data_IF_769637531570
#
_entry.id   IF_769637531570
#
_cell.length_a   1.000
_cell.length_b   1.000
_cell.length_c   1.000
_cell.angle_alpha   90.00
_cell.angle_beta   90.00
_cell.angle_gamma   90.00
#
_symmetry.space_group_name_H-M   'P 1'
#
loop_
_entity.id
_entity.type
_entity.pdbx_description
1 polymer ?
#
# COMPACT_ATOMS: atom_id res chain seq x y z
N UNK A 1 -11.35 23.90 -16.31
CA UNK A 1 -10.68 23.08 -15.42
C UNK A 1 -10.04 21.65 -15.41
N UNK A 2 -8.59 21.76 -16.04
CA UNK A 2 -7.76 20.46 -16.67
C UNK A 2 -7.12 19.84 -15.70
N UNK A 3 -7.32 18.67 -15.30
CA UNK A 3 -6.81 17.90 -13.94
C UNK A 3 -6.11 16.76 -14.97
N UNK A 4 -4.53 16.27 -15.16
CA UNK A 4 -3.80 15.29 -15.08
C UNK A 4 -3.58 14.83 -13.84
N UNK A 5 -3.72 13.17 -13.81
CA UNK A 5 -2.76 12.56 -13.11
C UNK A 5 -1.82 11.59 -13.71
N UNK A 6 -0.81 11.67 -12.93
CA UNK A 6 0.30 10.71 -13.61
C UNK A 6 0.46 9.43 -12.45
N UNK A 7 0.50 8.02 -12.83
CA UNK A 7 0.95 6.95 -12.10
C UNK A 7 1.78 6.30 -12.73
N UNK A 8 2.54 5.26 -11.78
CA UNK A 8 3.51 4.92 -12.39
C UNK A 8 2.98 3.85 -13.24
N UNK A 9 2.36 2.72 -12.12
CA UNK A 9 2.21 1.23 -12.56
C UNK A 9 0.63 1.34 -12.71
N UNK A 10 0.02 0.36 -13.50
CA UNK A 10 -1.29 0.43 -12.91
C UNK A 10 -1.91 0.74 -14.62
N UNK A 11 -2.84 -0.18 -15.24
CA UNK A 11 -3.59 0.92 -16.38
C UNK A 11 -4.89 0.75 -16.45
N UNK A 12 -4.95 2.24 -16.30
CA UNK A 12 -6.68 2.81 -16.18
C UNK A 12 -7.08 2.19 -17.40
N UNK A 13 -7.33 2.30 -18.07
CA UNK A 13 -8.33 1.77 -19.59
C UNK A 13 -8.76 0.44 -18.94
N UNK A 14 -7.93 -0.47 -18.93
CA UNK A 14 -7.61 -1.82 -18.54
C UNK A 14 -8.33 -2.18 -17.47
N UNK A 15 -8.19 -1.55 -16.47
CA UNK A 15 -9.41 -1.49 -15.03
C UNK A 15 -10.67 -0.71 -15.31
N UNK A 16 -10.57 -0.31 -15.97
CA UNK A 16 -12.14 -0.20 -16.53
C UNK A 16 -12.88 -0.50 -17.45
N UNK A 17 -12.47 -0.78 -18.25
CA UNK A 17 -12.89 -2.03 -18.97
C UNK A 17 -13.18 -2.90 -18.37
N UNK A 18 -12.54 -3.88 -17.46
CA UNK A 18 -12.40 -4.87 -16.56
C UNK A 18 -13.44 -4.76 -15.55
N UNK A 19 -13.88 -3.68 -15.47
CA UNK A 19 -15.16 -3.11 -14.31
C UNK A 19 -16.60 -3.16 -15.01
N UNK A 20 -16.36 -2.61 -16.22
CA UNK A 20 -17.78 -2.40 -17.25
C UNK A 20 -18.00 -3.65 -17.46
N UNK A 21 -17.48 -4.67 -17.97
CA UNK A 21 -17.65 -6.15 -17.72
C UNK A 21 -17.88 -7.27 -16.81
N UNK A 22 -17.96 -6.14 -15.32
CA UNK A 22 -18.61 -6.90 -14.56
C UNK A 22 -17.31 -7.71 -13.47
N UNK A 23 -15.77 -7.34 -14.10
CA UNK A 23 -14.90 -8.09 -13.65
C UNK A 23 -14.37 -7.05 -12.28
N UNK A 24 -13.27 -8.14 -11.45
CA UNK A 24 -12.83 -7.98 -9.93
C UNK A 24 -11.96 -7.41 -9.81
N UNK A 25 -11.74 -6.79 -8.73
CA UNK A 25 -10.59 -5.78 -8.59
C UNK A 25 -9.06 -6.34 -8.58
N UNK A 26 -7.90 -6.07 -8.94
CA UNK A 26 -6.81 -6.52 -8.37
C UNK A 26 -6.26 -6.09 -6.77
N UNK A 27 -6.77 -4.85 -6.57
CA UNK A 27 -6.03 -4.49 -5.17
C UNK A 27 -7.46 -3.55 -4.85
N UNK A 28 -7.47 -3.54 -3.45
CA UNK A 28 -8.57 -3.14 -2.52
C UNK A 28 -9.00 -1.77 -2.83
N UNK A 29 -8.24 -0.52 -3.75
CA UNK A 29 -8.69 0.95 -3.54
C UNK A 29 -8.81 0.97 -4.95
N UNK A 30 -8.63 -0.51 -6.03
CA UNK A 30 -8.75 0.12 -7.45
C UNK A 30 -10.04 0.02 -7.72
N UNK A 31 -11.35 -0.32 -7.38
CA UNK A 31 -12.82 0.36 -8.19
C UNK A 31 -12.61 1.42 -7.23
N UNK A 32 -12.50 1.96 -6.23
CA UNK A 32 -12.68 3.07 -5.94
C UNK A 32 -12.49 4.31 -6.50
N UNK A 33 -10.65 4.45 -6.88
CA UNK A 33 -9.93 5.37 -7.27
C UNK A 33 -10.25 4.88 -8.88
N UNK A 34 -10.79 4.57 -9.53
CA UNK A 34 -11.11 4.57 -10.85
C UNK A 34 -12.58 5.25 -10.98
N UNK A 35 -13.44 4.70 -10.09
CA UNK A 35 -15.16 5.53 -10.13
C UNK A 35 -15.23 6.64 -9.67
N UNK A 36 -14.01 7.12 -8.82
CA UNK A 36 -13.50 8.75 -8.19
C UNK A 36 -13.04 8.93 -9.23
N UNK A 37 -12.42 9.11 -10.28
CA UNK A 37 -11.62 9.41 -11.11
C UNK A 37 -12.50 9.60 -12.66
N UNK A 38 -13.29 8.83 -12.62
CA UNK A 38 -14.56 9.00 -13.92
C UNK A 38 -15.71 9.70 -12.91
N UNK A 39 -15.93 10.00 -11.53
CA UNK A 39 -16.72 11.22 -11.06
C UNK A 39 -16.35 12.56 -11.38
N UNK A 40 -15.13 12.37 -11.15
CA UNK A 40 -14.04 14.11 -11.16
C UNK A 40 -14.16 14.33 -12.78
N UNK A 41 -14.41 13.06 -13.98
CA UNK A 41 -14.70 14.20 -15.38
C UNK A 41 -15.77 14.32 -15.48
N UNK A 42 -16.53 13.84 -14.70
CA UNK A 42 -18.04 14.46 -14.90
C UNK A 42 -18.43 16.29 -14.70
N UNK A 43 -17.66 16.38 -14.01
CA UNK A 43 -16.75 17.74 -13.09
C UNK A 43 -16.33 18.99 -13.65
N UNK A 44 -15.31 18.46 -14.47
CA UNK A 44 -13.98 19.11 -14.96
C UNK A 44 -13.92 19.08 -16.37
N UNK A 45 -13.84 19.96 -16.95
CA UNK A 45 -13.54 20.76 -18.49
C UNK A 45 -12.55 18.90 -19.04
N UNK A 46 -11.76 18.51 -18.41
CA UNK A 46 -11.20 17.63 -19.09
C UNK A 46 -10.07 16.39 -17.18
N UNK A 47 -10.11 15.38 -17.43
CA UNK A 47 -9.89 14.71 -16.50
C UNK A 47 -8.40 13.33 -17.16
N UNK A 48 -7.14 13.90 -17.48
CA UNK A 48 -6.54 13.24 -18.23
C UNK A 48 -6.00 11.83 -17.34
N UNK A 49 -5.72 10.47 -17.29
CA UNK A 49 -4.58 9.48 -16.65
C UNK A 49 -3.72 9.19 -17.66
N UNK A 50 -2.52 9.30 -17.09
CA UNK A 50 -1.33 8.87 -17.63
C UNK A 50 -0.59 7.46 -17.06
N UNK A 51 -0.88 6.99 -17.10
CA UNK A 51 -0.09 5.15 -17.33
C UNK A 51 1.18 5.52 -17.78
N UNK A 52 2.08 5.01 -16.79
CA UNK A 52 3.46 4.77 -17.73
C UNK A 52 3.93 3.65 -17.96
N UNK A 53 3.52 2.67 -16.95
CA UNK A 53 3.80 1.21 -17.52
C UNK A 53 2.93 0.65 -18.22
N UNK A 54 2.63 0.28 -19.53
CA UNK A 54 1.95 0.02 -20.36
C UNK A 54 2.15 -0.92 -21.47
N UNK A 55 1.84 -1.97 -22.08
CA UNK A 55 1.90 -2.85 -22.92
C UNK A 55 2.91 -2.27 -24.31
N UNK A 56 1.91 -1.11 -24.36
CA UNK A 56 1.66 -0.54 -25.54
C UNK A 56 1.60 1.04 -25.62
N UNK A 57 1.74 1.94 -26.29
CA UNK A 57 1.80 3.46 -26.08
C UNK A 57 0.21 3.42 -26.78
N UNK A 58 -0.84 4.02 -26.10
CA UNK A 58 -2.24 4.52 -26.74
C UNK A 58 -2.88 5.93 -25.57
N UNK A 59 -4.08 6.49 -26.75
CA UNK A 59 -4.47 7.46 -26.25
C UNK A 59 -6.01 7.41 -26.69
N UNK A 60 -6.77 7.60 -25.47
CA UNK A 60 -8.97 6.71 -25.83
C UNK A 60 -9.42 8.03 -24.85
N UNK A 61 -10.77 8.28 -25.21
CA UNK A 61 -11.80 9.13 -24.09
C UNK A 61 -12.45 7.54 -24.00
N UNK A 62 -12.40 7.60 -22.96
CA UNK A 62 -13.43 6.82 -22.51
C UNK A 62 -14.85 6.62 -21.84
N UNK A 63 -16.19 5.63 -21.83
CA UNK A 63 -17.37 6.43 -22.08
C UNK A 63 -17.77 7.47 -20.34
N UNK A 64 -16.62 7.25 -19.50
CA UNK A 64 -16.68 8.01 -18.51
C UNK A 64 -15.84 9.32 -18.19
N UNK A 65 -15.73 9.74 -19.92
CA UNK A 65 -15.00 10.86 -19.83
C UNK A 65 -13.82 10.97 -19.59
N UNK A 66 -13.00 10.13 -18.90
CA UNK A 66 -11.96 10.32 -18.93
C UNK A 66 -10.98 10.05 -19.96
N UNK A 67 -9.65 10.71 -19.93
CA UNK A 67 -8.52 10.43 -20.95
C UNK A 67 -7.58 9.52 -20.88
N UNK A 68 -8.03 8.67 -21.14
CA UNK A 68 -6.73 7.35 -20.78
C UNK A 68 -5.67 7.58 -21.88
N UNK A 69 -4.13 7.41 -21.10
CA UNK A 69 -3.28 7.58 -21.95
C UNK A 69 -2.29 6.54 -21.25
N UNK A 70 -1.67 5.35 -22.36
CA UNK A 70 -0.78 4.76 -21.77
C UNK A 70 0.53 5.37 -22.53
N UNK A 71 1.60 5.40 -21.95
CA UNK A 71 2.70 5.69 -22.25
C UNK A 71 3.61 4.99 -22.92
N UNK A 72 3.53 3.07 -22.91
CA UNK A 72 3.87 2.15 -23.15
C UNK A 72 5.26 2.21 -22.41
N UNK A 73 5.67 2.38 -21.68
CA UNK A 73 7.32 2.53 -20.98
C UNK A 73 7.39 1.27 -20.06
N UNK A 74 8.77 0.98 -19.84
CA UNK A 74 9.11 -0.43 -19.24
C UNK A 74 9.59 0.02 -18.12
N UNK A 75 9.75 -0.98 -16.85
CA UNK A 75 10.34 -0.82 -16.13
C UNK A 75 11.51 -0.46 -15.51
N UNK A 76 12.34 0.69 -15.02
CA UNK A 76 13.31 1.43 -15.22
C UNK A 76 13.53 2.78 -16.22
N UNK A 77 12.42 3.14 -16.57
CA UNK A 77 12.05 4.57 -18.03
C UNK A 77 12.78 5.41 -16.91
N UNK A 78 13.39 6.43 -18.11
CA UNK A 78 13.78 7.70 -17.30
C UNK A 78 12.56 8.77 -17.42
N UNK A 79 11.90 9.31 -15.71
CA UNK A 79 10.66 10.08 -16.07
C UNK A 79 10.49 11.74 -16.68
N UNK A 80 11.59 11.85 -17.45
CA UNK A 80 11.52 12.85 -18.63
C UNK A 80 10.97 12.20 -19.79
N UNK A 81 10.70 10.88 -20.01
CA UNK A 81 10.06 10.35 -21.02
C UNK A 81 8.66 10.18 -21.62
N UNK A 82 7.84 10.91 -19.78
CA UNK A 82 6.75 11.03 -19.99
C UNK A 82 6.50 12.56 -20.09
N UNK A 83 7.26 13.51 -20.02
CA UNK A 83 6.99 15.08 -20.36
C UNK A 83 6.33 15.47 -21.99
N UNK A 84 6.58 15.09 -23.28
CA UNK A 84 5.92 14.79 -23.87
C UNK A 84 4.73 14.49 -24.23
N UNK A 85 4.22 13.65 -23.32
CA UNK A 85 2.79 12.79 -23.00
C UNK A 85 2.45 13.85 -22.10
N UNK A 86 2.86 14.10 -21.15
CA UNK A 86 1.66 15.22 -19.67
C UNK A 86 2.23 16.52 -20.86
N UNK A 87 2.65 17.17 -21.27
CA UNK A 87 2.26 18.40 -22.28
C UNK A 87 1.21 18.51 -23.17
N UNK A 88 1.01 17.11 -24.00
CA UNK A 88 -0.07 17.00 -24.62
C UNK A 88 -1.33 17.12 -23.95
N UNK A 89 -1.34 17.06 -22.68
CA UNK A 89 -2.58 17.13 -21.78
C UNK A 89 -2.95 18.64 -21.76
N UNK A 90 -1.78 19.57 -22.04
CA UNK A 90 -2.26 21.19 -21.14
C UNK A 90 -2.44 21.41 -20.26
N UNK A 91 -2.25 20.27 -18.93
CA UNK A 91 -2.94 20.89 -17.68
C UNK A 91 -2.90 21.88 -16.96
N UNK A 92 -4.29 22.27 -16.16
CA UNK A 92 -3.96 23.62 -15.27
C UNK A 92 -3.45 22.95 -14.08
N UNK A 93 -3.80 21.59 -13.62
CA UNK A 93 -3.61 20.77 -12.47
C UNK A 93 -3.23 19.31 -12.72
N UNK A 94 -2.13 19.25 -11.65
CA UNK A 94 -1.34 17.89 -11.87
C UNK A 94 -1.24 17.68 -10.68
N UNK A 95 -1.58 15.75 -10.70
CA UNK A 95 -1.68 14.90 -9.08
C UNK A 95 -0.38 14.12 -9.77
N UNK A 96 0.54 13.83 -8.62
CA UNK A 96 1.50 12.67 -9.60
C UNK A 96 1.53 11.61 -8.14
N UNK A 97 1.01 10.46 -8.49
CA UNK A 97 1.35 9.10 -7.31
C UNK A 97 1.90 8.99 -7.27
N UNK A 98 3.66 9.19 -8.02
CA UNK A 98 4.64 8.78 -7.25
C UNK A 98 5.86 10.03 -7.43
N UNK A 99 7.00 10.28 -6.74
CA UNK A 99 7.66 11.34 -6.92
C UNK A 99 8.69 11.30 -7.70
N UNK A 100 8.17 11.94 -8.90
CA UNK A 100 9.01 12.60 -10.36
C UNK A 100 9.33 13.76 -10.56
N UNK A 101 10.83 13.83 -9.57
CA UNK A 101 11.21 15.13 -9.69
C UNK A 101 11.26 15.78 -11.12
N UNK A 102 11.60 15.10 -12.46
CA UNK A 102 11.45 15.83 -13.74
C UNK A 102 10.31 16.09 -14.01
N UNK A 103 8.91 15.57 -14.12
CA UNK A 103 7.61 16.46 -13.88
C UNK A 103 7.20 17.29 -12.99
N UNK A 104 7.35 17.31 -11.54
CA UNK A 104 7.80 18.38 -10.77
C UNK A 104 8.27 19.81 -11.32
N UNK A 105 9.37 19.82 -12.03
CA UNK A 105 10.46 20.90 -12.36
C UNK A 105 9.25 21.00 -14.01
N UNK A 106 8.90 20.23 -14.89
CA UNK A 106 8.22 20.52 -15.94
C UNK A 106 6.92 21.59 -15.56
N UNK A 107 6.52 20.85 -14.28
CA UNK A 107 4.91 21.87 -13.71
C UNK A 107 5.35 23.01 -13.03
N UNK A 108 6.58 23.28 -12.71
CA UNK A 108 7.08 24.71 -11.99
C UNK A 108 7.42 25.31 -13.33
N UNK A 109 8.31 24.93 -14.33
CA UNK A 109 8.22 25.66 -15.79
C UNK A 109 6.80 26.20 -16.47
N UNK A 110 5.74 25.68 -15.99
CA UNK A 110 4.81 25.34 -16.85
C UNK A 110 3.91 26.02 -15.97
N UNK A 111 4.39 26.46 -14.51
CA UNK A 111 3.26 26.93 -14.12
C UNK A 111 1.65 26.65 -13.58
N UNK A 112 2.08 24.97 -13.69
CA UNK A 112 0.94 24.30 -13.12
C UNK A 112 1.30 23.79 -11.66
N UNK A 113 0.05 24.22 -11.17
CA UNK A 113 -0.57 23.77 -9.79
C UNK A 113 -0.37 22.13 -9.82
N UNK A 114 0.34 22.17 -8.45
CA UNK A 114 0.61 20.43 -8.25
C UNK A 114 0.58 20.00 -6.90
N UNK A 115 -0.26 18.99 -7.20
CA UNK A 115 0.10 18.21 -5.62
C UNK A 115 0.20 16.76 -5.58
N UNK A 116 0.62 15.69 -4.85
CA UNK A 116 0.88 14.78 -5.24
C UNK A 116 0.11 13.82 -4.04
N UNK A 117 -0.22 12.39 -4.55
CA UNK A 117 -0.62 11.72 -3.61
C UNK A 117 -0.17 10.35 -3.86
N UNK A 118 0.86 10.31 -2.91
CA UNK A 118 1.87 9.15 -3.13
C UNK A 118 2.01 8.14 -1.84
N UNK A 119 2.33 7.31 -2.07
CA UNK A 119 2.29 5.82 -1.44
C UNK A 119 3.64 5.07 -1.22
N UNK A 120 4.58 6.23 -1.15
CA UNK A 120 6.00 6.25 -1.40
C UNK A 120 6.66 6.24 -0.19
N UNK A 121 7.56 5.27 0.26
CA UNK A 121 8.50 5.42 2.05
C UNK A 121 10.16 6.16 1.25
N UNK A 122 10.55 6.85 2.29
CA UNK A 122 12.03 7.56 1.56
C UNK A 122 12.97 6.98 2.59
N UNK A 123 13.28 5.96 2.10
CA UNK A 123 14.55 5.46 3.24
C UNK A 123 15.89 6.12 3.30
N UNK A 124 16.75 6.77 4.44
CA UNK A 124 18.00 7.04 4.29
C UNK A 124 19.02 6.09 3.49
N UNK A 125 19.72 6.31 3.06
CA UNK A 125 20.32 5.44 2.02
C UNK A 125 21.92 6.04 1.85
N UNK A 126 22.56 5.74 1.13
CA UNK A 126 24.02 6.16 1.12
C UNK A 126 23.93 7.51 0.30
N UNK A 127 25.09 8.16 0.01
CA UNK A 127 25.15 9.35 -0.54
C UNK A 127 24.35 9.57 -1.91
N UNK A 128 24.25 8.83 -2.66
CA UNK A 128 23.79 9.34 -4.03
C UNK A 128 22.25 9.16 -3.85
N UNK A 129 21.98 8.24 -2.77
CA UNK A 129 20.36 8.53 -2.18
C UNK A 129 19.89 9.88 -1.29
N UNK A 130 20.73 10.59 -0.66
CA UNK A 130 20.54 11.65 -0.03
C UNK A 130 20.58 12.77 -0.78
N UNK A 131 21.24 13.13 -1.91
CA UNK A 131 21.28 14.02 -3.07
C UNK A 131 20.02 14.08 -4.00
N UNK A 132 19.51 12.53 -4.23
CA UNK A 132 18.54 12.40 -5.16
C UNK A 132 17.41 12.86 -4.11
N UNK A 133 16.99 13.01 -2.93
CA UNK A 133 16.15 12.89 -1.84
C UNK A 133 16.26 14.36 -1.42
N UNK A 134 17.39 14.81 -1.77
CA UNK A 134 17.74 16.25 -1.18
C UNK A 134 16.68 16.99 -2.55
N UNK A 135 17.47 16.82 -3.40
CA UNK A 135 16.66 17.17 -5.73
C UNK A 135 14.97 16.81 -5.13
N UNK A 136 14.56 15.59 -4.47
CA UNK A 136 13.18 15.46 -4.86
C UNK A 136 12.44 16.64 -3.70
N UNK A 137 12.65 16.70 -2.35
CA UNK A 137 12.75 17.55 -1.56
C UNK A 137 12.58 18.84 -1.73
N UNK A 138 13.49 19.72 -2.39
CA UNK A 138 13.81 20.83 -3.17
C UNK A 138 12.35 21.14 -3.77
N UNK A 139 12.31 20.34 -5.13
CA UNK A 139 10.98 20.42 -5.88
C UNK A 139 9.66 20.33 -5.16
N UNK A 140 9.47 19.61 -3.88
CA UNK A 140 8.12 19.07 -3.38
C UNK A 140 7.56 20.68 -3.05
N UNK A 141 8.86 21.01 -1.95
CA UNK A 141 8.98 22.29 -1.16
C UNK A 141 8.44 23.54 -2.39
N UNK A 142 8.62 23.88 -3.47
CA UNK A 142 7.88 25.12 -4.85
C UNK A 142 6.61 25.05 -4.37
N UNK A 143 6.78 26.62 -4.54
CA UNK A 143 4.85 27.07 -4.24
C UNK A 143 4.33 26.83 -5.57
N UNK A 144 4.18 26.33 -6.39
CA UNK A 144 3.16 25.35 -7.08
C UNK A 144 3.56 24.44 -6.92
N UNK A 145 3.78 23.68 -6.17
CA UNK A 145 3.56 22.30 -5.45
C UNK A 145 2.50 22.71 -3.95
N UNK A 146 1.24 22.53 -4.20
CA UNK A 146 0.67 23.11 -3.03
C UNK A 146 0.20 22.39 -1.58
N UNK A 147 0.26 21.20 -1.88
CA UNK A 147 0.07 20.20 -1.06
C UNK A 147 1.24 18.98 -1.39
N UNK A 148 1.82 17.98 -0.49
CA UNK A 148 2.58 16.89 -0.41
C UNK A 148 1.64 15.71 0.41
N UNK A 149 0.79 14.75 0.02
CA UNK A 149 -0.11 14.09 0.11
C UNK A 149 0.97 12.65 0.20
N UNK A 150 0.89 11.27 1.03
CA UNK A 150 1.75 10.64 1.11
C UNK A 150 0.73 9.73 2.14
N UNK A 151 0.87 8.42 1.51
CA UNK A 151 -0.38 7.54 2.35
C UNK A 151 0.43 6.88 3.47
N UNK A 152 -0.45 7.05 4.86
CA UNK A 152 -0.24 6.65 6.16
C UNK A 152 1.09 7.63 6.78
N UNK A 153 1.00 7.27 7.92
CA UNK A 153 1.48 8.30 8.67
C UNK A 153 3.51 8.16 8.97
N UNK A 154 3.59 6.48 8.42
CA UNK A 154 4.56 6.24 8.65
C UNK A 154 5.47 6.55 7.11
N UNK A 155 4.88 6.58 6.02
CA UNK A 155 5.36 7.86 4.69
C UNK A 155 5.56 8.56 4.80
N UNK A 156 4.44 9.49 5.45
CA UNK A 156 4.88 10.95 5.61
C UNK A 156 6.01 11.64 6.61
N UNK A 157 6.09 10.92 7.87
CA UNK A 157 7.46 11.43 8.72
C UNK A 157 8.66 10.82 7.48
N UNK A 158 8.61 9.74 6.72
CA UNK A 158 9.62 9.53 5.64
C UNK A 158 9.99 11.07 5.02
N UNK A 159 9.06 11.73 4.53
CA UNK A 159 9.00 13.05 4.01
C UNK A 159 9.70 13.75 4.79
N UNK A 160 9.35 14.22 6.18
CA UNK A 160 10.61 14.95 6.51
C UNK A 160 11.76 14.55 6.99
N UNK A 161 12.13 13.61 7.08
CA UNK A 161 13.92 13.03 7.43
C UNK A 161 14.08 12.95 5.55
N UNK A 162 13.79 13.30 4.79
CA UNK A 162 14.12 13.82 3.54
C UNK A 162 14.28 15.40 3.56
N UNK A 163 13.55 16.27 4.04
CA UNK A 163 13.36 17.69 4.22
C UNK A 163 12.37 18.66 3.64
N UNK A 164 11.18 17.56 3.58
CA UNK A 164 9.82 18.17 2.84
C UNK A 164 9.40 18.66 3.96
N UNK A 165 8.81 20.46 3.62
CA UNK A 165 8.45 21.40 4.12
C UNK A 165 6.97 20.39 5.13
N UNK A 166 7.01 20.37 6.28
CA UNK A 166 5.85 19.58 7.35
C UNK A 166 4.95 20.63 7.09
N UNK A 167 4.86 21.57 6.82
CA UNK A 167 3.47 22.35 6.41
C UNK A 167 2.80 22.17 5.16
N UNK A 168 3.21 21.26 4.57
CA UNK A 168 2.66 20.89 3.27
C UNK A 168 2.06 19.89 3.11
N UNK A 169 2.52 18.53 4.45
CA UNK A 169 2.62 17.06 4.46
C UNK A 169 1.16 16.80 5.03
N UNK A 170 0.17 15.76 3.79
CA UNK A 170 -1.33 15.83 4.15
C UNK A 170 -0.74 14.04 4.05
N UNK A 171 -1.27 13.08 5.74
CA UNK A 171 -1.69 12.06 5.54
C UNK A 171 -2.79 11.39 4.80
N UNK A 172 -3.21 10.63 4.02
CA UNK A 172 -4.51 10.34 3.38
C UNK A 172 -4.34 8.50 2.93
N UNK A 173 -5.02 8.40 2.96
CA UNK A 173 -5.62 6.71 3.19
C UNK A 173 -6.80 6.67 2.32
N UNK A 174 -7.46 5.20 1.89
CA UNK A 174 -8.39 4.71 1.05
C UNK A 174 -9.41 4.50 2.32
N UNK A 175 -10.57 4.69 1.58
CA UNK A 175 -11.94 4.45 2.42
C UNK A 175 -11.48 2.94 2.35
N UNK A 176 -12.01 2.33 3.82
CA UNK A 176 -11.90 0.95 3.95
C UNK A 176 -13.25 0.18 3.41
N UNK A 177 -13.00 -0.85 2.84
CA UNK A 177 -14.18 -1.59 2.41
C UNK A 177 -14.65 -2.75 3.26
N UNK A 178 -13.67 -2.78 4.23
CA UNK A 178 -13.81 -3.90 5.26
C UNK A 178 -13.78 -3.53 6.70
N UNK A 179 -14.52 -3.79 7.89
CA UNK A 179 -14.50 -3.74 9.13
C UNK A 179 -14.11 -4.08 10.16
N UNK A 180 -13.80 -4.51 11.32
CA UNK A 180 -13.58 -5.72 12.07
C UNK A 180 -14.77 -5.69 12.99
N UNK A 181 -15.62 -4.54 12.35
CA UNK A 181 -16.94 -4.57 13.01
C UNK A 181 -18.14 -6.03 12.21
N UNK A 182 -17.72 -6.36 10.86
CA UNK A 182 -18.40 -7.01 10.17
C UNK A 182 -18.09 -8.83 10.65
N UNK A 183 -17.27 -9.18 11.38
CA UNK A 183 -17.18 -10.13 12.59
C UNK A 183 -16.72 -10.34 13.76
N UNK A 184 -17.34 -11.22 14.15
CA UNK A 184 -16.88 -11.69 15.67
C UNK A 184 -15.63 -11.85 15.80
N UNK A 185 -14.77 -11.77 17.18
CA UNK A 185 -13.66 -12.01 17.19
C UNK A 185 -13.54 -13.61 17.55
N UNK A 186 -12.16 -13.95 16.69
CA UNK A 186 -11.80 -15.51 16.38
C UNK A 186 -11.42 -16.31 18.16
N UNK A 187 -11.56 -16.99 18.19
CA UNK A 187 -11.21 -18.40 19.10
C UNK A 187 -10.59 -19.22 18.77
N UNK A 188 -8.86 -19.62 19.42
CA UNK A 188 -7.96 -20.45 19.00
C UNK A 188 -8.64 -21.95 18.23
N UNK A 189 -8.45 -22.63 17.15
CA UNK A 189 -8.47 -23.84 17.09
C UNK A 189 -8.12 -25.33 18.94
N UNK A 190 -9.17 -25.59 18.96
CA UNK A 190 -8.83 -26.55 20.46
C UNK A 190 -7.80 -27.83 19.86
N UNK A 191 -7.28 -28.08 18.15
CA UNK A 191 -6.86 -29.19 17.78
C UNK A 191 -6.31 -28.82 16.09
N UNK A 192 -5.54 -29.69 15.67
CA UNK A 192 -5.18 -29.52 14.42
C UNK A 192 -3.63 -28.84 13.89
N UNK A 193 -3.71 -28.84 12.82
CA UNK A 193 -2.84 -27.59 11.96
C UNK A 193 -3.24 -26.24 12.30
N UNK A 194 -2.42 -25.52 12.12
CA UNK A 194 -2.86 -23.90 12.45
C UNK A 194 -2.72 -23.84 10.58
N UNK A 195 -3.15 -23.31 9.93
CA UNK A 195 -4.02 -22.51 8.32
C UNK A 195 -3.31 -21.06 8.25
N UNK A 196 -1.92 -20.90 7.88
CA UNK A 196 -1.23 -20.13 7.39
C UNK A 196 -2.18 -19.53 6.17
N UNK A 197 -2.14 -18.43 5.74
CA UNK A 197 -2.15 -17.61 4.83
C UNK A 197 -1.18 -16.32 4.84
N UNK A 198 -0.66 -15.96 3.34
CA UNK A 198 0.45 -15.26 2.45
C UNK A 198 -0.87 -14.12 1.91
N UNK A 199 -0.50 -12.84 1.96
CA UNK A 199 -1.25 -12.62 0.41
C UNK A 199 -0.02 -11.25 -0.03
N UNK A 200 0.23 -11.77 -1.11
CA UNK A 200 1.06 -10.01 -1.65
C UNK A 200 1.98 -10.66 -3.08
N UNK A 201 2.56 -10.01 -3.48
CA UNK A 201 3.57 -10.41 -4.54
C UNK A 201 5.02 -11.30 -3.75
N UNK A 202 4.97 -12.56 -4.95
CA UNK A 202 5.78 -13.74 -4.23
C UNK A 202 7.19 -13.63 -4.93
N UNK A 203 7.40 -12.92 -3.95
CA UNK A 203 9.05 -12.27 -4.40
C UNK A 203 10.19 -12.57 -3.06
N UNK A 204 11.22 -12.54 -2.94
CA UNK A 204 12.52 -12.94 -2.23
C UNK A 204 12.10 -11.55 -1.24
N UNK A 205 12.11 -10.32 -1.74
CA UNK A 205 12.51 -9.40 -0.46
C UNK A 205 10.89 -9.34 -0.26
N UNK A 206 10.25 -10.21 -0.21
CA UNK A 206 9.02 -10.06 0.59
C UNK A 206 8.76 -10.81 1.79
N UNK A 207 10.04 -11.65 1.89
CA UNK A 207 10.10 -12.56 3.04
C UNK A 207 9.13 -13.80 2.92
N UNK A 208 8.81 -14.43 1.90
CA UNK A 208 8.35 -15.37 1.31
C UNK A 208 9.34 -16.89 1.35
N UNK A 209 10.53 -16.73 1.02
CA UNK A 209 11.23 -17.72 1.30
C UNK A 209 11.88 -17.97 2.74
N UNK A 210 11.96 -16.91 4.00
CA UNK A 210 11.71 -16.98 5.59
C UNK A 210 10.54 -17.69 5.82
N UNK A 211 9.95 -17.41 4.96
CA UNK A 211 8.29 -18.42 5.88
C UNK A 211 8.18 -19.40 5.58
N UNK A 212 8.92 -20.58 4.35
CA UNK A 212 9.14 -21.44 3.86
C UNK A 212 10.37 -22.14 4.64
N UNK A 213 11.23 -21.61 5.09
CA UNK A 213 12.31 -22.13 6.38
C UNK A 213 11.77 -22.21 7.57
N UNK A 214 10.69 -21.15 7.57
CA UNK A 214 10.26 -21.46 9.09
C UNK A 214 9.03 -22.75 9.14
N UNK A 215 8.36 -22.54 8.07
CA UNK A 215 7.35 -23.64 7.75
C UNK A 215 8.65 -25.53 8.18
N UNK A 216 9.24 -25.65 7.28
CA UNK A 216 10.59 -26.94 7.25
C UNK A 216 11.05 -27.28 8.66
N UNK A 217 11.05 -25.82 9.26
CA UNK A 217 11.58 -26.26 11.03
C UNK A 217 10.56 -26.80 11.59
N UNK A 218 8.98 -26.04 11.34
CA UNK A 218 8.19 -26.56 12.39
C UNK A 218 7.96 -28.04 11.73
N UNK A 219 7.71 -28.52 10.53
CA UNK A 219 7.57 -29.68 10.23
C UNK A 219 8.95 -30.80 10.45
N UNK A 220 10.16 -30.31 10.65
CA UNK A 220 11.13 -30.83 11.61
C UNK A 220 10.77 -31.64 12.95
N UNK A 221 10.08 -31.03 13.92
CA UNK A 221 9.71 -30.52 14.95
C UNK A 221 8.85 -31.22 15.38
N UNK A 222 7.67 -31.90 13.72
CA UNK A 222 6.56 -32.58 14.45
C UNK A 222 5.72 -31.71 13.92
N UNK A 223 5.35 -30.39 14.18
CA UNK A 223 4.25 -29.44 13.98
C UNK A 223 3.70 -29.28 12.41
N UNK A 224 3.22 -29.93 12.32
CA UNK A 224 2.73 -30.28 10.44
C UNK A 224 2.05 -28.73 9.92
N UNK A 225 2.87 -27.85 8.89
CA UNK A 225 2.16 -26.76 8.33
C UNK A 225 1.51 -26.76 7.70
N UNK A 226 0.65 -25.79 6.89
CA UNK A 226 -0.18 -25.60 6.36
C UNK A 226 -0.22 -24.23 6.01
N UNK A 227 -0.16 -23.69 4.60
CA UNK A 227 0.09 -22.33 3.85
C UNK A 227 -0.23 -22.54 3.10
N UNK A 228 -0.88 -21.37 2.92
CA UNK A 228 -1.77 -20.73 1.65
C UNK A 228 -1.16 -19.86 1.29
N UNK A 229 -0.42 -19.44 -0.17
CA UNK A 229 0.65 -18.32 -0.90
C UNK A 229 -0.71 -17.70 -1.83
N UNK A 230 -1.58 -16.58 -1.75
CA UNK A 230 -1.86 -15.72 -2.55
C UNK A 230 -1.40 -14.74 -2.98
N UNK A 231 -0.39 -14.98 -3.90
CA UNK A 231 0.11 -14.37 -5.56
C UNK A 231 0.60 -14.69 -6.68
N UNK A 232 1.30 -13.17 -7.09
CA UNK A 232 1.50 -14.21 -8.64
C UNK A 232 3.16 -14.66 -8.16
N UNK A 233 3.49 -15.70 -8.51
CA UNK A 233 5.39 -16.34 -8.34
C UNK A 233 5.51 -16.36 -10.08
N UNK A 234 5.89 -15.23 -10.63
CA UNK A 234 6.21 -15.76 -12.03
C UNK A 234 7.08 -16.34 -12.73
N UNK A 235 8.38 -16.64 -11.89
CA UNK A 235 9.44 -17.33 -12.11
C UNK A 235 9.46 -18.97 -11.50
N UNK A 236 8.34 -19.02 -11.00
CA UNK A 236 8.15 -20.11 -9.73
C UNK A 236 8.77 -20.53 -9.11
N UNK A 237 9.88 -19.41 -8.51
CA UNK A 237 10.49 -19.18 -7.72
C UNK A 237 10.87 -20.14 -6.13
N UNK A 238 9.50 -19.24 -5.86
CA UNK A 238 8.86 -19.88 -4.61
C UNK A 238 8.44 -20.97 -4.41
N UNK A 239 7.93 -21.76 -5.28
CA UNK A 239 7.30 -22.73 -5.60
C UNK A 239 8.47 -23.93 -5.73
N UNK A 240 9.33 -23.31 -6.51
CA UNK A 240 10.42 -24.11 -6.71
C UNK A 240 11.22 -24.76 -5.19
N UNK A 241 11.91 -23.65 -4.28
CA UNK A 241 11.72 -23.68 -2.97
C UNK A 241 11.27 -24.62 -2.11
N UNK A 242 9.57 -24.50 -2.32
CA UNK A 242 8.79 -25.00 -1.17
C UNK A 242 8.95 -26.47 -1.87
N UNK A 243 9.14 -27.06 -2.57
CA UNK A 243 9.82 -28.45 -3.17
C UNK A 243 11.03 -28.74 -2.70
N UNK A 244 11.74 -27.87 -2.96
CA UNK A 244 13.54 -28.35 -2.16
C UNK A 244 13.13 -28.28 -0.99
N UNK A 245 12.15 -27.70 -0.49
CA UNK A 245 12.26 -27.79 1.28
C UNK A 245 11.76 -28.78 1.53
N UNK A 246 10.56 -29.74 0.50
CA UNK A 246 9.77 -30.82 1.06
C UNK A 246 8.85 -30.62 1.91
N UNK A 247 8.05 -29.32 1.31
CA UNK A 247 6.90 -28.77 1.58
C UNK A 247 5.48 -28.24 0.58
N UNK A 248 5.71 -29.80 -0.36
CA UNK A 248 5.69 -29.69 -1.67
C UNK A 248 3.24 -29.88 -1.21
N UNK A 249 3.21 -30.94 -0.14
CA UNK A 249 1.98 -31.18 0.60
C UNK A 249 1.39 -30.21 1.30
N UNK A 250 2.53 -29.69 1.79
CA UNK A 250 2.01 -28.15 3.01
C UNK A 250 1.92 -26.78 2.39
N UNK A 251 2.21 -26.28 1.98
CA UNK A 251 1.84 -25.34 0.89
C UNK A 251 1.40 -25.40 -0.61
N UNK A 252 -0.05 -24.65 -0.48
CA UNK A 252 -0.64 -24.11 -1.98
C UNK A 252 -0.32 -22.60 -2.59
N UNK A 253 -0.06 -22.59 -3.78
CA UNK A 253 0.47 -21.67 -4.27
C UNK A 253 -1.22 -21.53 -5.19
N UNK A 254 -1.82 -20.70 -4.29
CA UNK A 254 -2.96 -20.68 -5.14
C UNK A 254 -2.72 -19.46 -6.55
N UNK A 255 -2.16 -18.69 -6.64
CA UNK A 255 -1.86 -17.76 -7.97
C UNK A 255 -2.79 -16.45 -7.25
N UNK A 256 -3.30 -15.49 -8.18
CA UNK A 256 -4.09 -14.29 -7.59
C UNK A 256 -5.54 -14.77 -7.57
N UNK A 257 -5.81 -14.39 -6.83
CA UNK A 257 -7.35 -14.27 -6.49
C UNK A 257 -8.35 -12.89 -6.61
N UNK A 258 -9.31 -12.80 -6.68
CA UNK A 258 -10.36 -11.50 -6.87
C UNK A 258 -10.28 -10.84 -5.10
N UNK A 259 -9.52 -9.61 -5.53
CA UNK A 259 -9.16 -8.41 -4.12
C UNK A 259 -10.65 -8.87 -2.92
N UNK A 260 -11.64 -9.03 -3.92
CA UNK A 260 -12.97 -8.86 -3.07
C UNK A 260 -13.01 -10.20 -1.86
N UNK A 261 -12.37 -11.92 -2.65
CA UNK A 261 -11.68 -12.86 -2.06
C UNK A 261 -10.66 -12.79 -1.43
N UNK A 262 -10.02 -11.86 -0.80
CA UNK A 262 -8.69 -12.15 -0.15
C UNK A 262 -9.57 -11.53 1.19
N UNK A 263 -10.28 -10.63 1.85
CA UNK A 263 -10.94 -11.11 3.64
C UNK A 263 -11.49 -12.03 3.69
N UNK A 264 -12.19 -12.78 3.07
CA UNK A 264 -12.55 -14.04 2.75
C UNK A 264 -11.32 -15.10 3.18
N UNK A 265 -10.42 -15.14 1.72
CA UNK A 265 -9.60 -16.17 2.55
C UNK A 265 -8.48 -15.87 3.91
N UNK A 266 -8.43 -14.54 4.29
CA UNK A 266 -7.95 -14.22 5.46
C UNK A 266 -8.61 -14.79 6.30
N UNK A 267 -9.51 -14.47 6.39
CA UNK A 267 -11.23 -14.64 7.44
C UNK A 267 -10.72 -16.60 7.19
N UNK A 268 -10.93 -17.33 6.80
CA UNK A 268 -10.73 -18.89 6.44
C UNK A 268 -9.44 -19.46 7.51
N UNK A 269 -8.30 -18.57 6.94
CA UNK A 269 -7.26 -19.09 7.66
C UNK A 269 -7.06 -18.78 8.95
N UNK A 270 -6.03 -19.51 10.30
CA UNK A 270 -6.02 -18.83 11.71
C UNK A 270 -5.23 -17.76 11.70
N UNK A 271 -3.84 -17.83 10.46
CA UNK A 271 -3.42 -17.00 10.95
C UNK A 271 -2.69 -15.76 9.70
N UNK A 272 -2.53 -14.61 9.50
CA UNK A 272 -2.02 -14.08 8.14
C UNK A 272 -0.65 -13.60 8.52
N UNK A 273 0.35 -13.95 7.85
CA UNK A 273 2.02 -13.78 7.79
C UNK A 273 2.18 -12.42 6.78
N UNK A 274 3.19 -11.95 7.39
CA UNK A 274 3.58 -10.68 6.65
C UNK A 274 4.96 -10.73 6.56
N UNK A 275 5.64 -11.54 6.16
CA UNK A 275 7.08 -11.27 6.27
C UNK A 275 7.99 -10.91 5.79
N UNK A 276 7.58 -9.18 5.19
CA UNK A 276 8.41 -8.39 4.10
C UNK A 276 9.82 -8.14 5.01
N UNK A 277 11.00 -7.92 4.07
CA UNK A 277 12.39 -7.82 4.39
C UNK A 277 12.69 -6.30 4.61
N UNK A 278 13.39 -5.55 4.99
CA UNK A 278 13.88 -4.20 5.17
C UNK A 278 13.94 -3.63 3.77
N UNK A 279 14.08 -4.53 3.04
CA UNK A 279 14.78 -3.85 1.68
C UNK A 279 13.83 -3.83 0.46
N UNK A 280 12.40 -4.43 0.60
CA UNK A 280 11.45 -4.17 -0.01
C UNK A 280 11.09 -2.59 0.44
N UNK A 281 10.45 -1.69 -0.67
CA UNK A 281 10.24 -0.65 -0.43
C UNK A 281 8.56 -0.48 -0.03
N UNK A 282 7.98 -1.12 1.35
CA UNK A 282 6.52 -1.48 1.49
C UNK A 282 6.44 0.48 1.94
N UNK A 283 4.98 0.67 2.00
CA UNK A 283 3.86 1.87 2.75
C UNK A 283 3.36 0.67 3.35
N UNK A 284 2.43 1.26 3.98
CA UNK A 284 1.70 0.28 5.18
C UNK A 284 1.07 -1.15 4.23
N UNK A 285 0.90 -1.91 3.93
CA UNK A 285 0.53 -2.83 3.21
C UNK A 285 -0.93 -3.15 3.18
N UNK A 286 -1.99 -3.13 2.95
CA UNK A 286 -3.45 -3.12 2.59
C UNK A 286 -3.89 -4.31 3.70
N UNK A 287 -2.98 -5.61 3.46
CA UNK A 287 -3.22 -6.96 3.76
C UNK A 287 -2.80 -6.36 5.50
N UNK A 288 -2.60 -6.12 5.72
CA UNK A 288 -2.34 -5.41 7.31
C UNK A 288 -4.23 -4.96 7.69
N UNK A 289 -4.85 -4.26 7.01
CA UNK A 289 -5.93 -3.69 6.97
C UNK A 289 -7.25 -5.20 7.00
N UNK A 290 -6.71 -5.38 5.63
CA UNK A 290 -7.93 -6.53 5.39
C UNK A 290 -7.41 -8.08 7.05
N UNK A 291 -6.54 -8.21 7.18
CA UNK A 291 -6.55 -9.24 8.17
C UNK A 291 -6.69 -8.59 9.65
N UNK A 292 -6.73 -7.03 9.97
CA UNK A 292 -7.31 -6.66 10.95
C UNK A 292 -9.10 -6.69 10.94
N UNK A 293 -9.18 -6.46 10.12
CA UNK A 293 -10.61 -6.54 9.56
C UNK A 293 -11.43 -7.56 9.30
N UNK A 294 -10.48 -8.73 8.96
CA UNK A 294 -11.34 -10.32 9.23
C UNK A 294 -10.92 -10.65 10.87
N UNK A 295 -10.54 -9.66 11.68
CA UNK A 295 -10.15 -10.69 13.17
C UNK A 295 -9.41 -11.60 12.99
N UNK A 296 -8.52 -11.75 12.05
CA UNK A 296 -7.28 -12.93 12.05
C UNK A 296 -6.36 -12.42 12.18
N UNK A 297 -5.59 -13.00 13.48
CA UNK A 297 -4.41 -12.65 14.04
C UNK A 297 -3.13 -12.93 13.40
N UNK A 298 -2.13 -11.95 13.37
CA UNK A 298 -1.40 -11.60 12.40
C UNK A 298 0.17 -11.84 12.97
N UNK A 299 0.92 -12.62 12.38
CA UNK A 299 2.51 -12.26 12.42
C UNK A 299 3.09 -11.50 11.37
N UNK A 300 4.19 -10.56 11.76
CA UNK A 300 4.14 -9.60 10.60
C UNK A 300 6.13 -9.55 11.35
N UNK A 301 6.77 -8.96 10.34
CA UNK A 301 8.14 -8.87 10.15
C UNK A 301 8.49 -7.22 11.50
N UNK A 302 9.72 -7.15 11.74
CA UNK A 302 9.80 -6.12 12.11
C UNK A 302 9.90 -4.47 11.54
N UNK A 303 9.58 -4.61 10.23
CA UNK A 303 9.72 -3.21 9.02
C UNK A 303 9.15 -2.54 9.34
N UNK A 304 10.26 -1.29 8.95
CA UNK A 304 10.35 0.32 9.46
C UNK A 304 8.96 0.49 9.66
N UNK A 305 8.04 0.01 8.29
CA UNK A 305 6.59 0.83 8.10
C UNK A 305 5.90 0.45 8.68
N UNK A 306 6.02 -0.59 9.21
CA UNK A 306 4.57 -1.37 10.24
C UNK A 306 5.04 -1.11 11.90
N UNK A 307 6.07 -0.29 12.15
CA UNK A 307 5.87 0.02 13.59
C UNK A 307 4.77 1.40 13.36
N UNK A 308 4.34 1.32 15.11
CA UNK A 308 3.03 1.82 15.53
C UNK A 308 1.74 1.54 14.36
N UNK A 309 2.16 0.67 13.73
CA UNK A 309 0.48 0.44 12.57
C UNK A 309 0.32 -0.91 13.74
N UNK A 310 1.57 -1.84 13.44
CA UNK A 310 1.60 -2.74 14.53
C UNK A 310 2.48 -2.79 15.69
N UNK A 311 1.73 -3.34 16.92
CA UNK A 311 2.06 -3.40 18.29
C UNK A 311 2.61 -4.76 18.49
N UNK A 312 3.81 -5.52 18.76
CA UNK A 312 4.09 -6.64 19.71
C UNK A 312 2.79 -7.01 20.99
N UNK A 313 2.65 -8.16 20.56
CA UNK A 313 0.98 -8.60 21.18
C UNK A 313 0.39 -8.47 21.64
N UNK A 314 -0.21 -6.97 21.09
CA UNK A 314 -1.24 -6.72 21.02
C UNK A 314 -1.99 -6.55 19.98
N UNK A 315 -1.45 -6.32 19.04
CA UNK A 315 -2.53 -6.40 17.29
C UNK A 315 -1.46 -7.51 16.22
N UNK A 316 0.06 -7.94 16.66
CA UNK A 316 0.50 -8.93 15.88
C UNK A 316 1.59 -9.94 16.60
N UNK A 317 1.91 -10.36 16.32
CA UNK A 317 3.58 -11.02 16.77
C UNK A 317 4.52 -10.44 15.97
N UNK A 318 5.57 -9.84 16.14
CA UNK A 318 6.55 -9.33 15.70
C UNK A 318 8.34 -10.23 15.84
N UNK A 319 8.64 -10.62 14.54
CA UNK A 319 9.77 -10.66 14.52
C UNK A 319 10.93 -10.16 13.55
N UNK A 320 12.04 -10.34 13.73
CA UNK A 320 13.12 -9.84 13.05
C UNK A 320 13.09 -9.65 11.49
N UNK A 321 13.12 -9.82 10.82
CA UNK A 321 13.27 -9.69 8.91
C UNK A 321 14.40 -10.76 8.85
N UNK A 322 14.01 -11.75 8.40
CA UNK A 322 15.07 -12.78 7.44
C UNK A 322 15.43 -13.66 8.64
N UNK A 323 14.99 -13.67 10.23
CA UNK A 323 14.91 -14.74 11.09
C UNK A 323 13.86 -15.69 10.97
N UNK A 324 13.74 -16.84 10.40
CA UNK A 324 13.02 -17.98 10.43
C UNK A 324 12.41 -18.67 11.47
N UNK A 325 13.98 -18.51 12.38
CA UNK A 325 13.70 -19.49 14.19
C UNK A 325 12.80 -18.70 14.69
N UNK A 326 12.55 -17.10 14.90
CA UNK A 326 11.49 -16.49 15.12
C UNK A 326 10.60 -16.41 14.63
N UNK A 327 9.96 -16.54 13.50
CA UNK A 327 9.04 -16.73 12.64
C UNK A 327 8.33 -18.16 13.09
N UNK A 328 9.16 -19.40 13.23
CA UNK A 328 8.60 -20.12 13.58
C UNK A 328 8.50 -20.45 14.73
N UNK A 329 8.89 -19.60 15.55
CA UNK A 329 8.47 -19.97 17.33
C UNK A 329 7.24 -19.20 17.40
N UNK A 330 7.59 -17.56 16.49
CA UNK A 330 6.13 -17.16 16.82
C UNK A 330 4.75 -17.85 16.36
N UNK A 331 4.94 -18.61 15.32
CA UNK A 331 3.43 -19.60 14.50
C UNK A 331 3.16 -20.82 15.55
N UNK A 332 4.76 -20.89 16.21
CA UNK A 332 4.15 -22.21 17.58
C UNK A 332 3.77 -21.60 18.23
N UNK A 333 3.73 -20.40 18.92
CA UNK A 333 3.51 -19.89 19.97
C UNK A 333 1.85 -19.58 19.45
N UNK A 334 1.41 -19.03 18.74
CA UNK A 334 0.32 -19.10 18.46
C UNK A 334 -1.07 -20.27 18.37
N UNK A 335 -0.18 -20.98 18.06
CA UNK A 335 -0.44 -22.91 18.01
C UNK A 335 -0.62 -23.16 19.01
N UNK A 336 -0.17 -22.80 20.46
CA UNK A 336 -0.64 -23.26 21.98
C UNK A 336 -1.14 -22.30 22.81
N UNK A 337 -0.31 -20.95 22.42
CA UNK A 337 -1.02 -19.86 23.77
C UNK A 337 -2.32 -19.11 23.21
N UNK A 338 -3.74 -19.86 23.04
CA UNK A 338 -5.32 -20.12 23.03
C UNK A 338 -5.64 -18.27 23.44
N UNK A 339 -4.96 -18.01 24.64
CA UNK A 339 -5.38 -16.61 25.36
C UNK A 339 -4.50 -15.23 24.67
N UNK A 340 -3.24 -15.99 23.90
CA UNK A 340 -2.77 -14.63 22.67
C UNK A 340 -3.57 -14.93 21.86
N UNK A 341 -4.11 -15.51 21.00
CA UNK A 341 -4.49 -16.00 19.82
C UNK A 341 -5.96 -15.04 20.01
N UNK A 342 -6.71 -15.56 21.07
CA UNK A 342 -7.98 -14.71 21.13
C UNK A 342 -7.88 -12.96 21.41
N UNK A 343 -6.12 -13.00 21.78
CA UNK A 343 -6.15 -11.42 22.23
C UNK A 343 -5.89 -10.19 21.29
N UNK A 344 -5.31 -11.19 20.43
CA UNK A 344 -5.23 -10.45 19.37
C UNK A 344 -6.08 -10.36 18.20
N UNK A 345 -6.95 -11.74 18.07
CA UNK A 345 -8.53 -11.21 17.32
C UNK A 345 -9.01 -9.69 18.19
N UNK A 346 -9.59 -9.89 19.68
CA UNK A 346 -10.09 -9.04 20.27
C UNK A 346 -9.59 -7.79 19.68
N UNK A 347 -8.27 -7.41 20.09
CA UNK A 347 -7.97 -6.19 19.56
C UNK A 347 -7.74 -5.64 18.40
N UNK A 348 -8.05 -6.62 17.43
CA UNK A 348 -7.64 -5.95 16.15
C UNK A 348 -8.47 -4.78 15.91
N UNK A 349 -9.92 -4.86 16.28
CA UNK A 349 -10.74 -3.92 16.36
C UNK A 349 -9.91 -2.44 16.48
N UNK A 350 -9.70 -2.54 17.93
CA UNK A 350 -9.03 -1.11 18.69
C UNK A 350 -7.80 -0.81 17.58
N UNK A 351 -6.44 -1.54 16.67
CA UNK A 351 -5.51 -1.56 16.32
C UNK A 351 -6.14 -1.38 14.94
N UNK A 352 -7.58 -1.42 13.88
CA UNK A 352 -7.58 -1.33 12.55
C UNK A 352 -8.27 0.25 12.88
N UNK A 353 -9.06 0.50 14.30
CA UNK A 353 -9.09 2.02 14.21
C UNK A 353 -8.32 3.07 14.56
N UNK A 354 -7.09 2.51 14.90
CA UNK A 354 -6.04 3.31 15.40
C UNK A 354 -5.18 3.81 14.26
N UNK A 355 -5.03 2.63 12.95
CA UNK A 355 -4.83 3.22 11.33
C UNK A 355 -5.84 4.04 10.88
N UNK A 356 -6.96 4.74 11.02
CA UNK A 356 -7.77 5.15 10.22
C UNK A 356 -7.60 6.69 10.31
N UNK A 357 -7.37 7.38 9.49
CA UNK A 357 -7.04 8.74 8.86
C UNK A 357 -7.97 9.06 8.39
N UNK A 358 -7.95 10.61 8.82
CA UNK A 358 -8.93 11.89 8.72
C UNK A 358 -9.09 12.63 6.95
N UNK A 359 -8.22 11.84 6.24
CA UNK A 359 -8.40 12.40 5.05
C UNK A 359 -8.38 10.84 4.20
N UNK A 360 -9.35 10.77 3.39
CA UNK A 360 -9.29 9.92 1.76
C UNK A 360 -8.32 10.36 0.90
N UNK A 361 -8.11 9.77 -0.14
CA UNK A 361 -7.50 9.98 -1.20
C UNK A 361 -9.02 10.84 -2.07
N UNK A 362 -10.13 10.64 -1.95
CA UNK A 362 -10.67 11.34 -2.12
C UNK A 362 -10.89 12.61 -2.15
N UNK A 363 -11.39 13.08 -0.82
CA UNK A 363 -11.02 14.34 -0.05
C UNK A 363 -10.07 15.06 -0.43
N UNK A 364 -8.62 14.44 -0.34
CA UNK A 364 -7.40 15.36 -0.45
C UNK A 364 -7.66 15.81 -1.75
N UNK A 365 -7.80 14.77 -3.06
CA UNK A 365 -8.30 15.83 -4.21
C UNK A 365 -9.42 16.67 -4.51
N UNK A 366 -10.67 16.20 -3.81
CA UNK A 366 -11.52 17.32 -4.44
C UNK A 366 -11.19 18.38 -3.55
N UNK A 367 -11.36 18.56 -2.39
CA UNK A 367 -10.68 19.80 -1.69
C UNK A 367 -9.95 20.95 -2.64
N UNK A 368 -8.52 19.77 -3.16
CA UNK A 368 -7.53 20.54 -3.37
C UNK A 368 -8.03 21.19 -4.84
N UNK A 369 -8.60 20.55 -5.63
CA UNK A 369 -9.48 21.34 -6.92
C UNK A 369 -10.55 22.25 -6.51
N UNK A 370 -11.52 22.17 -5.56
CA UNK A 370 -12.38 22.91 -5.14
C UNK A 370 -11.48 24.51 -4.86
N UNK A 371 -10.51 23.81 -3.95
CA UNK A 371 -9.87 25.47 -3.81
C UNK A 371 -10.36 26.50 -2.84
N UNK A 372 -11.45 26.59 -2.38
CA UNK A 372 -12.38 27.08 -1.77
C UNK A 372 -11.46 27.81 -0.41
N UNK A 373 -11.80 29.08 0.32
CA UNK A 373 -11.23 29.02 1.36
C UNK A 373 -11.38 28.44 2.60
N UNK A 374 -13.14 27.37 2.72
CA UNK A 374 -12.98 26.53 3.65
C UNK A 374 -12.54 25.53 3.12
N UNK A 375 -12.07 25.00 1.75
CA UNK A 375 -11.40 23.41 1.57
C UNK A 375 -10.06 23.81 2.29
N UNK A 376 -9.69 24.64 1.59
CA UNK A 376 -8.17 25.15 2.15
C UNK A 376 -8.28 25.12 3.93
N UNK A 377 -8.27 25.68 4.48
CA UNK A 377 -9.03 25.54 5.76
C UNK A 377 -8.90 23.84 6.43
N UNK A 378 -9.67 23.16 5.87
CA UNK A 378 -9.76 21.82 6.04
C UNK A 378 -8.79 21.11 5.68
N UNK A 379 -8.05 21.44 4.27
CA UNK A 379 -6.61 20.51 4.36
C UNK A 379 -5.55 20.89 4.99
N UNK A 380 -5.55 22.75 5.31
CA UNK A 380 -4.46 22.93 6.49
C UNK A 380 -4.65 22.33 8.05
N UNK A 381 -5.92 22.54 8.48
CA UNK A 381 -6.07 21.21 9.83
C UNK A 381 -5.68 19.86 10.16
N UNK A 382 -5.50 19.70 8.76
CA UNK A 382 -5.10 17.91 8.40
C UNK A 382 -3.72 17.83 8.08
N UNK A 383 -3.26 18.71 8.08
CA UNK A 383 -1.74 18.29 8.08
C UNK A 383 -0.85 17.45 8.98
N UNK A 384 -0.01 16.75 8.97
CA UNK A 384 0.91 16.02 9.58
C UNK A 384 1.49 16.54 10.69
N UNK A 385 1.42 17.83 10.85
CA UNK A 385 1.73 18.41 12.51
C UNK A 385 0.30 19.52 13.14
N UNK A 386 -0.95 18.97 12.63
CA UNK A 386 -2.00 19.99 12.69
C UNK A 386 -2.51 19.14 14.59
N UNK A 387 -1.33 18.12 15.57
CA UNK A 387 -1.93 18.12 16.27
C UNK A 387 -3.02 16.62 16.78
N UNK A 388 -3.56 16.31 15.10
CA UNK A 388 -4.84 14.90 14.66
C UNK A 388 -3.81 13.59 15.08
N UNK A 389 -2.42 13.43 14.50
CA UNK A 389 -1.95 12.44 14.23
C UNK A 389 -0.96 12.36 15.25
N UNK A 390 -0.88 13.08 16.53
CA UNK A 390 0.37 13.56 17.41
C UNK A 390 0.22 11.82 18.20
N UNK A 391 -0.97 11.18 18.54
CA UNK A 391 -0.75 9.99 19.19
C UNK A 391 0.12 9.01 18.73
N UNK A 392 -0.31 8.69 16.97
CA UNK A 392 0.24 8.09 16.01
C UNK A 392 1.41 7.71 15.63
N UNK A 393 1.97 9.46 15.98
CA UNK A 393 3.46 9.89 15.78
C UNK A 393 3.80 9.50 16.77
N UNK A 394 3.84 9.47 18.55
CA UNK A 394 4.16 9.08 19.13
C UNK A 394 5.18 7.57 19.16
N UNK A 395 4.14 7.15 19.34
CA UNK A 395 3.73 5.13 19.40
C UNK A 395 4.72 4.82 18.24
N UNK A 396 4.76 5.47 17.06
CA UNK A 396 6.39 5.23 15.89
C UNK A 396 7.31 5.58 16.43
N UNK A 397 7.38 6.73 16.83
CA UNK A 397 8.99 7.29 17.70
C UNK A 397 9.25 6.38 18.95
N UNK A 398 8.55 5.65 19.58
CA UNK A 398 8.77 4.97 20.81
C UNK A 398 9.27 3.39 20.78
N UNK A 399 8.60 2.95 19.48
CA UNK A 399 8.88 1.92 18.90
C UNK A 399 10.26 1.49 17.71
#
# INVERSE_FOLDING_TARGET
MRLTIVQYAGDYREAWERFEAGGKANYQAQRYSVGFVGSLAHQLDQVAVICALTDEPYGVILPNNVRAIGAGLKPGFHPRELIPVLSRTAPDRLCLTTPMTPLLRWARSNRVRTITAMADSFRRGGIKAAIRHRILANELNRPNVEWVGNHQIGACLSLLDIGVNRDKIIPWDWPPSHRPSDHDPRVAKNSGPLELVYVGSVVEAKGVGDLLEALKKLKQEGVPPSLTVIGNDPDGIMTGLAESLGLKDDVRFAGLIANEDVPAAMRKADVVVIPSRHEYPEGLPLTIYEALAARTPIIASDHPMFRGALVDEESALIFPEKDSDRLASAIRRLATDQALYSRLSVKSDAAWQALQLHVTFGDLLERWLSGTAADREWLYQRRLISGLYDRQIAVRRST
#
